data_IF_863666722910
#
_entry.id   IF_863666722910
#
_cell.length_a   1.000
_cell.length_b   1.000
_cell.length_c   1.000
_cell.angle_alpha   90.00
_cell.angle_beta   90.00
_cell.angle_gamma   90.00
#
_symmetry.space_group_name_H-M   'P 1'
#
loop_
_entity.id
_entity.type
_entity.pdbx_description
1 polymer ?
#
# COMPACT_ATOMS: atom_id res chain seq x y z
N UNK A 1 -8.96 -22.86 9.85
CA UNK A 1 -10.03 -23.53 10.86
C UNK A 1 -10.70 -22.17 11.59
N UNK A 2 -11.13 -21.32 10.60
CA UNK A 2 -11.29 -19.99 12.04
C UNK A 2 -13.46 -20.19 12.47
N UNK A 3 -14.12 -20.97 12.53
CA UNK A 3 -15.51 -21.46 12.43
C UNK A 3 -15.59 -22.18 14.23
N UNK A 4 -14.16 -22.72 14.33
CA UNK A 4 -14.06 -23.66 15.69
C UNK A 4 -13.84 -23.07 16.76
N UNK A 5 -13.69 -20.97 16.65
CA UNK A 5 -13.74 -20.59 17.98
C UNK A 5 -14.64 -20.65 18.91
N UNK A 6 -15.75 -20.88 18.07
CA UNK A 6 -17.14 -20.42 18.81
C UNK A 6 -18.10 -22.24 18.96
N UNK A 7 -18.04 -22.50 19.88
CA UNK A 7 -18.91 -23.79 20.08
C UNK A 7 -21.12 -23.29 19.78
N UNK A 8 -21.24 -22.22 19.75
CA UNK A 8 -22.47 -21.74 19.16
C UNK A 8 -22.67 -21.77 17.72
N UNK A 9 -23.50 -22.83 17.56
CA UNK A 9 -23.87 -23.20 16.53
C UNK A 9 -24.96 -22.34 15.48
N UNK A 10 -25.30 -21.53 16.13
CA UNK A 10 -26.69 -20.67 15.62
C UNK A 10 -25.78 -19.88 15.43
N UNK A 11 -24.54 -19.09 16.19
CA UNK A 11 -23.86 -17.80 15.65
C UNK A 11 -22.93 -18.25 14.66
N UNK A 12 -22.66 -19.42 14.52
CA UNK A 12 -21.78 -19.89 13.31
C UNK A 12 -22.97 -19.91 11.72
N UNK A 13 -23.76 -20.22 12.02
CA UNK A 13 -25.10 -20.00 11.18
C UNK A 13 -25.31 -18.59 10.76
N UNK A 14 -25.29 -17.95 11.13
CA UNK A 14 -25.91 -16.39 11.47
C UNK A 14 -24.71 -15.39 10.76
N UNK A 15 -23.40 -15.96 11.37
CA UNK A 15 -21.76 -15.65 10.65
C UNK A 15 -21.50 -16.08 9.38
N UNK A 16 -22.02 -17.42 9.52
CA UNK A 16 -21.96 -17.99 7.78
C UNK A 16 -23.47 -17.33 7.07
N UNK A 17 -24.29 -17.01 7.47
CA UNK A 17 -25.22 -16.28 6.17
C UNK A 17 -25.09 -14.78 6.18
N UNK A 18 -24.32 -14.13 7.16
CA UNK A 18 -23.70 -12.53 6.91
C UNK A 18 -22.60 -12.32 5.80
N UNK A 19 -21.97 -13.57 5.82
CA UNK A 19 -20.90 -13.24 4.91
C UNK A 19 -21.05 -14.51 3.44
N UNK A 20 -21.80 -15.60 3.37
CA UNK A 20 -22.31 -16.61 2.76
C UNK A 20 -21.99 -15.56 1.48
N UNK A 21 -22.66 -14.63 1.08
CA UNK A 21 -23.24 -13.50 0.30
C UNK A 21 -22.55 -12.21 0.20
N UNK A 22 -21.74 -11.88 1.34
CA UNK A 22 -20.48 -11.33 1.58
C UNK A 22 -19.51 -11.60 0.76
N UNK A 23 -18.74 -10.35 0.39
CA UNK A 23 -17.26 -10.56 -0.27
C UNK A 23 -15.96 -10.48 0.44
N UNK A 24 -16.05 -10.72 1.93
CA UNK A 24 -15.27 -10.27 2.82
C UNK A 24 -15.01 -11.24 3.74
N UNK A 25 -14.10 -12.59 3.70
CA UNK A 25 -14.22 -13.97 4.31
C UNK A 25 -12.69 -14.10 4.72
N UNK A 26 -12.67 -13.16 5.39
CA UNK A 26 -10.97 -13.63 6.01
C UNK A 26 -11.15 -13.92 7.71
N UNK A 27 -10.23 -14.90 7.73
CA UNK A 27 -10.07 -15.67 8.49
C UNK A 27 -9.87 -15.54 9.94
N UNK A 28 -9.29 -14.30 10.16
CA UNK A 28 -9.10 -13.29 11.61
C UNK A 28 -10.54 -12.57 11.55
N UNK A 29 -11.45 -11.91 10.48
CA UNK A 29 -12.44 -11.70 10.89
C UNK A 29 -13.77 -11.94 11.23
N UNK A 30 -13.65 -13.82 10.76
CA UNK A 30 -14.64 -14.55 11.19
C UNK A 30 -14.12 -15.08 12.26
N UNK A 31 -13.11 -14.84 12.82
CA UNK A 31 -12.92 -15.21 14.33
C UNK A 31 -13.66 -13.93 15.24
N UNK A 32 -13.31 -13.05 14.88
CA UNK A 32 -13.92 -11.70 15.31
C UNK A 32 -15.53 -11.52 15.46
N UNK A 33 -15.99 -11.94 14.46
CA UNK A 33 -17.01 -12.19 13.88
C UNK A 33 -18.10 -12.66 14.90
N UNK A 34 -17.63 -14.23 15.14
CA UNK A 34 -17.64 -15.21 16.33
C UNK A 34 -17.37 -14.79 18.05
N UNK A 35 -16.87 -13.75 18.02
CA UNK A 35 -16.83 -13.31 19.45
C UNK A 35 -16.92 -12.37 19.88
N UNK A 36 -17.42 -11.31 19.36
CA UNK A 36 -17.94 -9.78 19.19
C UNK A 36 -19.10 -9.95 19.03
N UNK A 37 -20.05 -9.44 19.69
CA UNK A 37 -21.21 -9.63 19.83
C UNK A 37 -22.23 -8.01 20.15
N UNK A 38 -21.32 -7.44 20.17
CA UNK A 38 -21.56 -6.26 20.72
C UNK A 38 -20.70 -4.78 19.42
N UNK A 39 -20.81 -3.70 19.26
CA UNK A 39 -19.65 -2.78 18.71
C UNK A 39 -19.72 -1.46 18.81
N UNK A 40 -19.45 -0.94 19.23
CA UNK A 40 -19.11 0.65 20.00
C UNK A 40 -19.96 1.47 18.73
N UNK A 41 -20.66 2.62 18.78
CA UNK A 41 -20.95 3.63 17.26
C UNK A 41 -19.77 4.32 17.12
N UNK A 42 -18.46 4.49 18.26
CA UNK A 42 -17.32 4.99 17.59
C UNK A 42 -16.65 4.28 16.52
N UNK A 43 -16.54 2.96 16.55
CA UNK A 43 -16.37 2.13 15.75
C UNK A 43 -16.64 2.35 13.96
N UNK A 44 -14.94 2.44 13.43
CA UNK A 44 -15.63 2.40 11.89
C UNK A 44 -16.35 2.52 10.93
N UNK A 45 -16.85 1.19 11.23
CA UNK A 45 -17.62 0.56 10.37
C UNK A 45 -19.23 1.11 10.53
N UNK A 46 -19.54 1.68 12.13
CA UNK A 46 -20.53 2.00 12.83
C UNK A 46 -20.18 3.63 12.17
N UNK A 47 -19.31 4.05 11.68
CA UNK A 47 -19.40 5.40 11.62
C UNK A 47 -19.68 5.86 10.10
N UNK A 48 -18.71 4.43 9.40
CA UNK A 48 -19.22 4.77 7.78
C UNK A 48 -20.48 4.01 7.07
N UNK A 49 -21.40 3.36 7.90
CA UNK A 49 -23.20 2.59 7.94
C UNK A 49 -23.74 4.38 8.10
N UNK A 50 -23.81 5.01 9.29
CA UNK A 50 -24.00 5.78 9.91
C UNK A 50 -25.25 4.97 10.70
N UNK A 51 -25.49 5.29 12.17
CA UNK A 51 -26.03 5.17 13.19
C UNK A 51 -27.92 4.84 12.91
N UNK A 52 -28.26 5.94 11.58
CA UNK A 52 -29.78 6.33 11.59
C UNK A 52 -29.91 5.34 10.23
N UNK A 53 -29.03 4.55 9.65
CA UNK A 53 -28.84 3.72 8.58
C UNK A 53 -29.17 2.54 9.19
N UNK A 54 -28.33 1.96 10.16
CA UNK A 54 -28.51 1.16 11.22
C UNK A 54 -29.61 0.49 12.13
N UNK A 55 -30.18 1.74 12.64
CA UNK A 55 -31.58 1.51 13.24
C UNK A 55 -32.64 1.52 11.88
N UNK A 56 -32.35 1.72 11.06
CA UNK A 56 -33.58 1.51 9.66
C UNK A 56 -33.86 0.16 9.26
N UNK A 57 -32.44 -0.61 9.04
CA UNK A 57 -32.45 -1.62 9.36
C UNK A 57 -32.35 -2.65 9.89
N UNK A 58 -33.20 -2.23 11.24
CA UNK A 58 -33.68 -2.79 12.30
C UNK A 58 -33.06 -3.15 13.22
N UNK A 59 -31.71 -2.56 13.43
CA UNK A 59 -30.41 -2.47 14.54
C UNK A 59 -31.01 -1.72 15.48
N UNK A 60 -30.66 -2.53 16.97
CA UNK A 60 -30.88 -1.56 18.48
C UNK A 60 -29.53 -1.10 18.87
N UNK A 61 -29.73 0.02 19.42
CA UNK A 61 -28.73 0.72 19.85
C UNK A 61 -29.04 0.75 20.95
N UNK A 62 -28.00 0.45 22.38
CA UNK A 62 -28.14 0.86 23.80
C UNK A 62 -27.32 1.64 24.32
N UNK A 63 -28.17 2.80 24.49
CA UNK A 63 -26.72 3.73 24.97
C UNK A 63 -26.92 3.95 26.82
N UNK A 64 -25.77 4.17 27.73
CA UNK A 64 -25.50 4.17 29.11
C UNK A 64 -25.87 5.22 29.18
N UNK A 65 -26.61 5.87 30.29
CA UNK A 65 -27.27 6.79 30.55
C UNK A 65 -25.97 7.64 31.41
N UNK A 66 -24.80 6.91 31.99
CA UNK A 66 -23.67 7.82 32.80
C UNK A 66 -22.55 7.86 32.06
N UNK A 67 -22.30 7.44 30.49
CA UNK A 67 -21.01 7.88 29.99
C UNK A 67 -21.52 8.72 29.15
N UNK A 68 -20.17 9.80 28.76
CA UNK A 68 -20.33 10.80 27.89
C UNK A 68 -20.09 10.33 26.49
N UNK A 69 -20.98 11.03 25.83
CA UNK A 69 -22.06 10.88 24.96
C UNK A 69 -21.17 9.85 23.27
N UNK A 70 -20.38 8.75 23.40
CA UNK A 70 -19.82 8.18 22.46
C UNK A 70 -20.71 7.25 21.71
N UNK A 71 -22.34 7.81 21.28
CA UNK A 71 -22.78 7.03 20.40
C UNK A 71 -23.56 5.58 20.61
N UNK A 72 -23.29 5.60 22.04
CA UNK A 72 -23.74 4.04 22.46
C UNK A 72 -23.38 2.50 21.65
N UNK A 73 -23.70 1.45 22.10
CA UNK A 73 -23.33 0.14 21.57
C UNK A 73 -24.49 -0.28 20.67
N UNK A 74 -24.01 -0.96 19.41
CA UNK A 74 -24.97 -1.51 18.70
C UNK A 74 -24.85 -3.18 18.94
N UNK A 75 -26.26 -3.59 18.86
CA UNK A 75 -26.30 -4.93 19.42
C UNK A 75 -26.15 -6.09 18.63
N UNK A 76 -26.12 -5.57 17.42
CA UNK A 76 -26.07 -6.52 15.88
C UNK A 76 -24.60 -6.11 15.12
N UNK A 77 -23.65 -7.01 15.44
CA UNK A 77 -22.54 -6.85 14.58
C UNK A 77 -22.55 -7.49 13.34
N UNK A 78 -23.42 -8.26 13.03
CA UNK A 78 -23.88 -9.29 12.15
C UNK A 78 -24.51 -8.20 10.87
N UNK A 79 -25.52 -7.46 11.36
CA UNK A 79 -26.50 -6.83 10.74
C UNK A 79 -25.10 -5.74 10.07
N UNK A 80 -24.51 -5.01 11.44
CA UNK A 80 -23.44 -3.91 10.74
C UNK A 80 -22.75 -4.57 9.58
N UNK A 81 -21.90 -5.38 9.47
CA UNK A 81 -21.33 -5.85 9.00
C UNK A 81 -21.94 -6.43 7.37
N UNK A 82 -23.18 -6.94 7.46
CA UNK A 82 -23.81 -6.48 6.01
C UNK A 82 -24.17 -5.23 5.50
N UNK A 83 -24.44 -4.21 6.44
CA UNK A 83 -25.03 -3.09 5.57
C UNK A 83 -23.51 -2.27 5.31
N UNK A 84 -22.12 -2.21 6.06
CA UNK A 84 -21.60 -2.25 5.55
C UNK A 84 -20.40 -2.66 3.92
N UNK A 85 -20.94 -3.92 3.75
CA UNK A 85 -20.47 -4.76 2.77
C UNK A 85 -21.75 -4.70 1.33
N UNK A 86 -22.94 -4.25 1.71
CA UNK A 86 -23.77 -3.42 0.88
C UNK A 86 -23.44 -2.10 0.31
N UNK A 87 -22.90 -1.13 1.54
CA UNK A 87 -22.27 -0.09 0.81
C UNK A 87 -20.99 -0.16 0.18
N UNK A 88 -20.03 -0.83 0.53
CA UNK A 88 -18.94 -0.96 0.21
C UNK A 88 -19.02 -1.58 -1.44
N UNK A 89 -20.26 -2.33 -1.60
CA UNK A 89 -20.31 -2.78 -2.82
C UNK A 89 -21.30 -1.84 -4.25
N UNK A 90 -21.64 -0.96 -3.22
CA UNK A 90 -22.51 0.39 -4.11
C UNK A 90 -21.49 1.50 -4.90
N UNK A 91 -20.10 1.34 -3.78
CA UNK A 91 -18.91 2.32 -4.36
C UNK A 91 -18.11 1.90 -5.49
N UNK A 92 -17.63 0.10 -5.15
CA UNK A 92 -16.96 -0.45 -5.60
C UNK A 92 -17.72 -0.56 -7.10
N UNK A 93 -19.06 -0.65 -7.69
CA UNK A 93 -19.59 -0.33 -8.98
C UNK A 93 -19.72 0.82 -9.16
N UNK A 94 -19.84 1.63 -8.34
CA UNK A 94 -20.14 3.17 -8.84
C UNK A 94 -18.38 3.44 -9.89
N UNK A 95 -17.61 2.96 -8.81
CA UNK A 95 -15.77 2.95 -9.59
C UNK A 95 -15.65 1.94 -10.45
N UNK A 96 -15.79 0.96 -10.76
CA UNK A 96 -15.80 0.42 -12.03
C UNK A 96 -16.95 1.08 -12.90
N UNK A 97 -17.48 1.96 -12.90
CA UNK A 97 -17.84 2.75 -14.01
C UNK A 97 -16.91 3.63 -14.78
N UNK A 98 -16.21 3.99 -13.97
CA UNK A 98 -15.02 4.48 -14.13
C UNK A 98 -14.08 3.97 -15.45
N UNK A 99 -14.19 2.96 -15.35
CA UNK A 99 -13.55 1.82 -16.53
C UNK A 99 -11.96 1.45 -15.85
N UNK A 100 -11.31 1.41 -15.01
CA UNK A 100 -10.06 0.84 -14.03
C UNK A 100 -10.00 -0.69 -14.27
N UNK A 101 -8.81 -1.33 -14.86
CA UNK A 101 -8.81 -2.69 -15.19
C UNK A 101 -9.22 -3.75 -13.55
N UNK A 102 -8.87 -3.35 -12.59
CA UNK A 102 -9.16 -3.99 -11.43
C UNK A 102 -9.70 -3.39 -10.76
N UNK A 103 -10.61 -3.40 -9.40
CA UNK A 103 -11.07 -2.59 -8.28
C UNK A 103 -10.42 -3.46 -7.04
N UNK A 104 -9.64 -3.55 -6.18
CA UNK A 104 -9.65 -3.74 -4.96
C UNK A 104 -10.43 -3.52 -3.37
N UNK A 105 -11.43 -4.18 -2.88
CA UNK A 105 -12.14 -3.73 -1.95
C UNK A 105 -11.79 -4.01 -0.75
N UNK A 106 -11.94 -3.72 0.20
CA UNK A 106 -11.34 -4.16 1.66
C UNK A 106 -12.01 -3.08 2.73
N UNK A 107 -12.33 -3.88 4.03
CA UNK A 107 -12.72 -2.85 5.36
C UNK A 107 -11.38 -1.96 5.82
N UNK A 108 -10.42 -2.95 5.62
CA UNK A 108 -8.84 -2.27 5.92
C UNK A 108 -8.05 -2.88 5.19
N UNK A 109 -6.86 -2.92 4.66
CA UNK A 109 -5.77 -3.10 3.99
C UNK A 109 -4.45 -3.50 5.21
N UNK A 110 -3.92 -4.96 5.07
CA UNK A 110 -2.75 -4.52 5.54
C UNK A 110 -1.36 -3.42 5.84
N UNK A 111 -0.87 -3.23 6.38
CA UNK A 111 0.39 -2.16 6.32
C UNK A 111 1.35 -2.74 5.00
N UNK A 112 1.62 -1.95 3.95
CA UNK A 112 1.89 -2.41 2.50
C UNK A 112 1.57 -2.80 1.69
N UNK A 113 0.03 -2.71 1.44
CA UNK A 113 -0.53 -3.29 0.53
C UNK A 113 -0.39 -3.13 -0.94
N UNK A 114 0.17 -1.59 -0.76
CA UNK A 114 0.43 -0.64 -1.94
C UNK A 114 1.97 -1.24 -2.24
N UNK A 115 2.98 -1.35 -1.31
CA UNK A 115 4.20 -2.34 -1.84
C UNK A 115 3.79 -3.45 -2.67
N UNK A 116 5.04 -3.28 -3.79
CA UNK A 116 5.08 -3.78 -5.11
C UNK A 116 4.04 -3.08 -5.96
N UNK A 117 3.13 -1.73 -6.29
CA UNK A 117 2.37 -1.14 -7.26
C UNK A 117 3.05 -0.24 -7.79
N UNK A 118 3.52 -0.18 -8.85
CA UNK A 118 3.76 1.41 -9.23
C UNK A 118 2.42 1.95 -9.46
N UNK A 119 2.28 3.30 -9.01
CA UNK A 119 1.12 4.17 -8.95
C UNK A 119 1.75 5.57 -10.40
N UNK A 120 0.18 5.54 -11.08
CA UNK A 120 0.86 6.89 -11.84
C UNK A 120 0.16 8.09 -10.92
N UNK A 121 1.56 8.75 -12.00
CA UNK A 121 1.25 10.06 -11.71
C UNK A 121 -0.04 10.64 -12.65
N UNK A 122 -1.08 10.97 -11.65
CA UNK A 122 -2.58 11.54 -12.12
C UNK A 122 -1.89 13.38 -12.26
N UNK A 123 -2.83 13.76 -12.89
CA UNK A 123 -2.70 15.40 -13.02
C UNK A 123 -3.66 15.60 -12.09
N UNK A 124 -3.65 16.68 -11.11
CA UNK A 124 -4.48 17.25 -10.04
C UNK A 124 -4.70 18.40 -11.04
N UNK A 125 -6.26 18.43 -10.80
CA UNK A 125 -6.87 19.91 -12.06
C UNK A 125 -6.66 21.31 -11.25
N UNK A 126 -5.82 21.81 -11.91
CA UNK A 126 -5.75 23.11 -11.34
C UNK A 126 -7.37 23.96 -10.87
N UNK A 127 -6.79 24.73 -9.68
CA UNK A 127 -7.74 25.88 -9.37
C UNK A 127 -8.57 26.81 -9.90
N UNK A 128 -9.40 26.45 -10.85
CA UNK A 128 -10.27 27.82 -11.46
C UNK A 128 -9.63 29.00 -10.49
N UNK A 129 -9.71 30.17 -11.53
CA UNK A 129 -9.62 31.60 -10.74
C UNK A 129 -10.33 31.96 -9.66
N UNK A 130 -11.83 31.85 -10.01
CA UNK A 130 -13.03 31.58 -9.21
C UNK A 130 -12.86 30.76 -7.56
N UNK A 131 -12.55 29.55 -8.15
CA UNK A 131 -11.93 28.43 -6.70
C UNK A 131 -11.01 29.38 -5.94
N UNK A 132 -10.23 29.59 -6.53
CA UNK A 132 -9.14 30.36 -5.93
C UNK A 132 -9.01 31.15 -5.22
N UNK A 133 -9.97 32.48 -5.46
CA UNK A 133 -10.51 32.73 -5.14
C UNK A 133 -11.62 33.07 -3.81
N UNK A 134 -12.09 32.19 -3.45
CA UNK A 134 -12.86 31.54 -2.53
C UNK A 134 -12.11 30.80 -1.96
N UNK A 135 -10.96 30.46 -2.14
CA UNK A 135 -10.17 29.65 -1.07
C UNK A 135 -8.96 30.68 -0.30
N UNK A 136 -8.49 31.70 -1.11
CA UNK A 136 -8.09 32.77 -0.65
C UNK A 136 -9.13 33.13 0.59
N UNK A 137 -9.80 33.77 0.34
CA UNK A 137 -11.44 34.56 1.01
C UNK A 137 -11.56 33.22 2.38
N UNK A 138 -11.89 31.89 2.46
CA UNK A 138 -11.93 30.96 3.24
C UNK A 138 -10.41 31.24 4.31
N UNK A 139 -9.27 31.49 3.56
CA UNK A 139 -8.24 31.62 4.41
C UNK A 139 -7.95 32.19 5.57
N UNK A 140 -8.62 33.98 4.78
CA UNK A 140 -8.56 34.80 5.55
C UNK A 140 -9.78 35.39 6.26
N UNK A 141 -11.00 34.45 6.17
CA UNK A 141 -11.82 34.41 7.51
C UNK A 141 -11.07 33.43 8.38
N UNK A 142 -10.58 32.32 8.28
CA UNK A 142 -9.57 31.30 9.38
C UNK A 142 -9.03 32.31 10.30
N UNK A 143 -7.94 32.63 9.00
CA UNK A 143 -6.80 33.72 10.03
C UNK A 143 -7.58 34.72 10.88
N UNK A 144 -8.88 35.43 10.59
CA UNK A 144 -9.01 36.63 11.27
C UNK A 144 -10.04 35.73 12.35
N UNK A 145 -10.40 34.83 12.51
CA UNK A 145 -11.33 33.87 13.13
C UNK A 145 -10.25 34.00 14.63
N UNK A 146 -9.09 32.59 13.88
CA UNK A 146 -7.73 32.07 14.89
C UNK A 146 -7.44 33.25 15.26
N UNK A 147 -7.17 34.91 15.10
CA UNK A 147 -6.57 35.76 15.80
C UNK A 147 -7.16 36.54 16.57
N UNK A 148 -8.66 36.71 16.09
CA UNK A 148 -9.54 37.57 17.04
C UNK A 148 -9.95 36.49 18.62
N UNK A 149 -9.99 35.48 18.57
CA UNK A 149 -10.22 33.93 19.81
C UNK A 149 -9.11 33.62 19.84
N UNK A 150 -7.73 33.91 19.98
CA UNK A 150 -6.28 33.45 20.39
C UNK A 150 -6.30 33.85 21.59
N UNK A 151 -6.90 34.18 22.34
CA UNK A 151 -6.58 34.90 23.66
C UNK A 151 -7.81 34.33 24.51
N UNK A 152 -8.70 33.70 23.82
CA UNK A 152 -10.17 33.15 24.13
C UNK A 152 -9.85 31.65 25.33
N UNK A 153 -10.04 31.98 26.26
CA UNK A 153 -9.73 30.67 27.70
C UNK A 153 -11.19 29.08 26.91
N UNK A 154 -12.00 29.63 26.10
CA UNK A 154 -12.85 28.73 25.43
C UNK A 154 -13.89 29.68 23.97
N UNK A 155 -13.85 28.68 22.85
CA UNK A 155 -13.81 29.18 22.10
C UNK A 155 -15.71 28.88 21.81
N UNK A 156 -16.52 30.40 22.09
CA UNK A 156 -18.11 30.30 21.55
C UNK A 156 -18.49 28.63 20.27
N UNK A 157 -18.87 27.63 20.69
CA UNK A 157 -19.67 27.24 19.47
C UNK A 157 -20.10 27.38 18.23
N UNK A 158 -20.54 28.41 18.32
CA UNK A 158 -21.19 29.05 16.88
C UNK A 158 -19.68 29.39 15.70
N UNK A 159 -18.44 29.59 16.59
CA UNK A 159 -17.07 30.01 16.50
C UNK A 159 -16.38 28.51 15.73
N UNK A 160 -16.28 27.54 16.92
CA UNK A 160 -16.04 26.50 16.52
C UNK A 160 -16.47 25.63 15.35
N UNK A 161 -17.91 25.63 15.36
CA UNK A 161 -18.43 25.22 14.02
C UNK A 161 -18.25 25.79 12.50
N UNK A 162 -17.88 26.84 12.97
CA UNK A 162 -17.68 27.87 11.94
C UNK A 162 -15.93 27.90 11.89
N UNK A 163 -15.01 27.21 12.56
CA UNK A 163 -13.86 27.02 12.15
C UNK A 163 -14.14 25.77 11.29
N UNK A 164 -14.68 24.92 11.88
CA UNK A 164 -14.77 23.36 11.39
C UNK A 164 -15.63 23.30 10.22
N UNK A 165 -16.72 24.16 9.27
CA UNK A 165 -17.25 24.25 8.33
C UNK A 165 -15.64 25.22 7.16
N UNK A 166 -15.20 25.72 7.73
CA UNK A 166 -14.25 26.58 7.01
C UNK A 166 -12.90 25.42 6.81
N UNK A 167 -12.47 24.78 7.46
CA UNK A 167 -11.35 23.90 7.27
C UNK A 167 -12.17 22.78 6.42
N UNK A 168 -13.11 22.04 6.53
CA UNK A 168 -13.49 21.05 5.67
C UNK A 168 -13.90 21.44 3.98
N UNK A 169 -14.49 23.19 3.88
CA UNK A 169 -14.17 23.65 2.97
C UNK A 169 -12.57 23.74 2.20
N UNK A 170 -11.77 24.08 2.95
CA UNK A 170 -10.43 24.68 2.96
C UNK A 170 -9.75 22.86 2.43
N UNK A 171 -10.29 21.41 2.78
CA UNK A 171 -9.64 20.51 2.71
C UNK A 171 -10.15 19.90 1.72
N UNK A 172 -11.38 20.35 1.16
CA UNK A 172 -12.16 19.57 -0.03
C UNK A 172 -11.61 20.62 -1.09
N UNK A 173 -11.09 21.59 -1.05
CA UNK A 173 -10.27 22.19 -2.45
C UNK A 173 -8.57 21.49 -2.29
N UNK A 174 -8.11 20.70 -1.27
CA UNK A 174 -7.17 19.69 -1.32
C UNK A 174 -6.81 18.85 -2.02
N UNK A 175 -8.10 18.13 -2.06
CA UNK A 175 -8.42 16.50 -1.67
C UNK A 175 -9.55 16.45 -3.11
N UNK A 176 -8.77 17.50 -4.49
CA UNK A 176 -9.31 17.21 -5.73
C UNK A 176 -9.22 15.99 -6.40
N UNK A 177 -9.82 15.21 -7.26
CA UNK A 177 -9.56 14.40 -8.18
C UNK A 177 -8.78 14.28 -9.28
N UNK A 178 -8.10 13.33 -9.06
CA UNK A 178 -6.45 13.28 -10.14
C UNK A 178 -7.56 12.74 -10.94
N UNK A 179 -7.31 13.03 -12.02
CA UNK A 179 -7.18 12.81 -13.78
C UNK A 179 -6.23 12.04 -14.02
N UNK A 180 -6.44 11.09 -14.39
CA UNK A 180 -5.63 9.84 -15.19
C UNK A 180 -5.85 10.08 -16.67
N UNK A 181 -4.77 9.50 -17.56
CA UNK A 181 -5.26 9.40 -19.08
C UNK A 181 -6.25 8.34 -19.63
N UNK A 182 -7.02 8.25 -19.94
CA UNK A 182 -8.00 7.36 -20.98
C UNK A 182 -6.82 6.11 -21.40
N UNK A 183 -6.43 5.91 -21.42
CA UNK A 183 -5.06 4.83 -21.57
C UNK A 183 -4.99 4.10 -20.28
N UNK A 184 -4.51 4.81 -19.62
CA UNK A 184 -4.63 4.59 -18.35
C UNK A 184 -5.41 3.72 -17.23
N UNK A 185 -6.53 3.56 -17.61
CA UNK A 185 -6.98 3.20 -16.84
C UNK A 185 -7.43 1.26 -17.32
N UNK A 186 -7.17 1.19 -18.58
CA UNK A 186 -7.04 -0.44 -18.94
C UNK A 186 -5.90 -0.84 -18.35
N UNK A 187 -4.89 -0.21 -17.78
CA UNK A 187 -3.79 -1.28 -17.03
C UNK A 187 -3.87 -0.68 -15.11
N UNK A 188 -4.50 0.09 -15.20
CA UNK A 188 -4.44 0.50 -13.24
C UNK A 188 -5.46 0.20 -12.92
N UNK A 189 -5.64 -0.21 -11.57
CA UNK A 189 -7.09 -0.36 -10.58
C UNK A 189 -6.86 0.80 -9.22
N UNK A 190 -7.81 0.10 -8.95
CA UNK A 190 -8.39 1.06 -7.22
C UNK A 190 -8.34 -0.04 -6.35
N UNK A 191 -7.95 0.90 -5.16
CA UNK A 191 -8.35 0.30 -3.37
C UNK A 191 -9.33 1.14 -2.87
N UNK A 192 -10.67 0.75 -2.49
CA UNK A 192 -11.58 1.22 -2.07
C UNK A 192 -11.42 0.16 -0.50
N UNK A 193 -11.64 1.29 0.72
CA UNK A 193 -11.34 1.08 2.19
C UNK A 193 -12.05 2.13 2.87
N UNK A 194 -12.09 1.81 4.45
CA UNK A 194 -12.66 2.92 4.92
C UNK A 194 -11.36 2.91 6.45
N UNK A 195 -11.30 4.05 6.60
CA UNK A 195 -10.53 4.71 7.14
C UNK A 195 -11.05 4.53 9.23
N UNK A 196 -9.45 5.09 9.72
CA UNK A 196 -10.33 5.02 11.20
C UNK A 196 -11.37 5.63 11.75
N UNK A 197 -12.26 7.01 10.96
CA UNK A 197 -12.79 8.31 11.24
C UNK A 197 -14.01 7.28 10.67
N UNK A 198 -13.89 6.41 9.66
CA UNK A 198 -15.55 6.00 9.01
C UNK A 198 -15.52 6.47 7.52
N UNK A 199 -13.97 7.54 7.24
CA UNK A 199 -14.90 8.29 5.91
C UNK A 199 -14.24 6.96 4.61
N UNK A 200 -14.80 7.30 3.58
CA UNK A 200 -14.46 6.21 2.46
C UNK A 200 -13.17 6.95 1.85
N UNK A 201 -12.53 5.99 1.82
CA UNK A 201 -10.94 5.80 1.07
C UNK A 201 -10.47 5.21 -0.43
N UNK A 202 -10.39 6.09 -1.56
CA UNK A 202 -10.26 5.55 -2.11
C UNK A 202 -9.05 5.76 -3.43
N UNK A 203 -8.12 4.65 -3.67
CA UNK A 203 -6.60 5.00 -3.49
C UNK A 203 -6.56 4.51 -5.06
N UNK A 204 -6.67 5.68 -5.88
CA UNK A 204 -6.86 4.90 -7.62
C UNK A 204 -5.37 5.25 -8.30
N UNK A 205 -5.34 4.75 -9.43
CA UNK A 205 -4.21 4.38 -10.16
C UNK A 205 -3.02 3.64 -9.97
N UNK A 206 -3.26 2.36 -9.53
CA UNK A 206 -1.93 1.29 -8.81
C UNK A 206 -1.67 0.50 -10.37
N UNK A 207 -0.84 0.04 -10.79
CA UNK A 207 -0.46 -0.59 -11.57
C UNK A 207 -0.41 -2.07 -11.08
N UNK A 208 -0.41 -3.08 -11.37
CA UNK A 208 0.20 -4.74 -10.76
C UNK A 208 1.24 -5.06 -11.80
N UNK A 209 2.14 -5.27 -11.45
CA UNK A 209 3.37 -6.09 -12.55
C UNK A 209 2.67 -6.59 -13.48
N UNK A 210 1.88 -7.89 -13.48
CA UNK A 210 1.38 -8.23 -14.67
C UNK A 210 0.66 -7.45 -15.59
N UNK A 211 0.43 -6.66 -15.02
CA UNK A 211 -0.45 -5.67 -16.09
C UNK A 211 0.42 -4.12 -16.14
N UNK A 212 1.38 -4.09 -16.13
CA UNK A 212 2.54 -3.60 -17.06
C UNK A 212 2.66 -3.49 -18.50
N UNK A 213 2.13 -2.40 -19.09
CA UNK A 213 2.83 -2.76 -20.54
C UNK A 213 4.34 -3.12 -20.99
N UNK A 214 4.11 -4.71 -22.02
CA UNK A 214 5.96 -4.58 -22.34
C UNK A 214 6.54 -3.21 -22.98
N UNK A 215 7.53 -3.17 -22.19
CA UNK A 215 8.56 -1.87 -22.77
C UNK A 215 8.96 -2.43 -24.29
N UNK A 216 8.06 -1.77 -25.17
CA UNK A 216 8.36 -2.42 -26.77
C UNK A 216 10.14 -1.78 -26.75
N UNK A 217 11.23 -2.52 -26.56
CA UNK A 217 12.39 -1.94 -27.32
C UNK A 217 12.67 -1.64 -28.64
N UNK A 218 12.14 -0.50 -28.75
CA UNK A 218 13.32 0.35 -29.91
C UNK A 218 12.14 -0.38 -30.86
N UNK A 219 11.25 0.65 -31.73
CA UNK A 219 10.62 0.52 -33.03
C UNK A 219 9.70 1.21 -33.49
N UNK A 220 10.19 2.45 -34.11
CA UNK A 220 8.61 3.53 -34.46
C UNK A 220 7.87 2.64 -35.26
N UNK A 221 7.00 1.74 -35.28
CA UNK A 221 6.07 1.78 -36.17
C UNK A 221 4.47 2.29 -35.76
N UNK A 222 3.61 3.10 -36.49
CA UNK A 222 2.39 3.66 -36.51
C UNK A 222 1.35 2.43 -35.74
N UNK A 223 0.50 2.89 -34.94
CA UNK A 223 -0.60 1.52 -34.53
C UNK A 223 -1.41 1.76 -36.18
N UNK A 224 -1.16 0.42 -36.50
CA UNK A 224 -2.39 0.33 -37.72
C UNK A 224 -3.43 -0.32 -36.81
N UNK A 225 -4.25 0.75 -37.24
CA UNK A 225 -5.97 0.26 -36.74
C UNK A 225 -6.32 -1.18 -37.42
N UNK A 226 -6.88 -2.09 -36.65
CA UNK A 226 -7.54 -3.18 -37.49
C UNK A 226 -8.72 -2.79 -38.20
N UNK A 227 -8.96 -2.73 -38.83
CA UNK A 227 -10.44 -2.55 -40.22
C UNK A 227 -11.04 -4.20 -40.27
N UNK A 228 -11.69 -3.98 -39.84
CA UNK A 228 -12.62 -5.62 -39.93
C UNK A 228 -12.65 -5.58 -41.23
N UNK A 229 -12.81 -6.78 -42.32
CA UNK A 229 -12.81 -6.86 -43.83
C UNK A 229 -14.31 -6.91 -44.52
N UNK A 230 -15.17 -6.79 -43.82
CA UNK A 230 -16.74 -6.70 -44.16
C UNK A 230 -17.41 -5.86 -43.86
N UNK A 231 -17.01 -4.87 -43.30
CA UNK A 231 -17.64 -4.09 -43.04
C UNK A 231 -16.86 -2.46 -42.61
N UNK A 232 -15.90 -2.18 -42.49
CA UNK A 232 -14.91 -0.98 -42.83
C UNK A 232 -15.42 -0.23 -41.41
N UNK A 233 -15.82 -0.59 -40.58
CA UNK A 233 -15.83 0.41 -39.24
C UNK A 233 -14.33 -0.33 -38.37
N UNK A 234 -14.44 0.64 -37.77
CA UNK A 234 -13.18 0.94 -36.72
C UNK A 234 -13.81 0.53 -35.27
N UNK A 235 -13.04 -1.20 -35.20
CA UNK A 235 -13.98 -1.56 -33.58
C UNK A 235 -13.49 -0.54 -32.74
N UNK A 236 -14.55 0.25 -31.63
CA UNK A 236 -14.14 0.53 -30.85
C UNK A 236 -13.88 -0.48 -29.75
N UNK A 237 -12.76 -0.01 -28.91
CA UNK A 237 -12.48 -0.97 -28.08
C UNK A 237 -13.37 -1.16 -26.85
N UNK A 238 -13.94 -2.58 -26.89
CA UNK A 238 -14.51 -3.66 -26.03
C UNK A 238 -14.54 -3.32 -24.40
N UNK A 239 -15.25 -2.45 -24.03
CA UNK A 239 -15.36 -1.97 -22.38
C UNK A 239 -15.12 -3.16 -21.48
N UNK A 240 -13.92 -2.99 -21.26
CA UNK A 240 -13.42 -4.79 -20.31
C UNK A 240 -13.64 -4.00 -19.07
N UNK A 241 -14.84 -4.99 -18.42
CA UNK A 241 -15.53 -4.97 -17.13
C UNK A 241 -14.11 -4.89 -16.38
N UNK A 242 -14.40 -4.25 -15.05
CA UNK A 242 -13.03 -3.99 -14.06
C UNK A 242 -13.30 -5.37 -13.54
N UNK A 243 -11.92 -6.07 -13.08
CA UNK A 243 -11.64 -7.25 -12.31
C UNK A 243 -12.01 -7.06 -10.93
N UNK A 244 -13.05 -6.90 -10.14
CA UNK A 244 -13.26 -6.65 -8.90
C UNK A 244 -12.82 -7.72 -8.00
N UNK A 245 -12.03 -7.57 -7.27
CA UNK A 245 -11.01 -8.54 -6.17
C UNK A 245 -11.38 -8.27 -4.77
N UNK A 246 -12.07 -8.68 -3.92
CA UNK A 246 -12.34 -9.03 -2.50
C UNK A 246 -11.59 -9.74 -1.74
N UNK A 247 -10.53 -9.93 -0.71
CA UNK A 247 -9.92 -10.50 -0.17
C UNK A 247 -8.83 -11.71 -0.40
N UNK A 248 -8.49 -11.30 -1.63
CA UNK A 248 -7.64 -12.48 -2.01
C UNK A 248 -7.84 -13.39 -3.07
N UNK A 249 -9.06 -13.67 -3.54
CA UNK A 249 -9.70 -14.93 -4.77
C UNK A 249 -10.04 -14.37 -5.68
N UNK A 250 -9.76 -14.40 -6.78
CA UNK A 250 -10.25 -13.61 -8.36
C UNK A 250 -11.55 -15.20 -8.33
N UNK A 251 -12.79 -14.46 -8.95
CA UNK A 251 -13.94 -14.93 -9.48
C UNK A 251 -13.46 -15.83 -10.89
N UNK A 252 -13.50 -16.64 -11.31
CA UNK A 252 -13.06 -17.28 -12.72
C UNK A 252 -14.46 -16.56 -13.73
N UNK A 253 -14.38 -16.45 -14.91
CA UNK A 253 -14.96 -16.08 -15.95
C UNK A 253 -14.37 -17.72 -16.83
N UNK A 254 -15.92 -18.25 -16.90
CA UNK A 254 -15.59 -19.56 -18.03
C UNK A 254 -15.66 -18.93 -19.51
N UNK A 255 -15.24 -20.02 -20.50
CA UNK A 255 -15.24 -19.70 -22.23
C UNK A 255 -13.90 -19.03 -22.75
N UNK A 256 -13.86 -19.56 -24.02
CA UNK A 256 -13.81 -20.56 -24.67
C UNK A 256 -12.34 -20.84 -25.44
N UNK A 257 -12.38 -22.20 -26.12
CA UNK A 257 -11.27 -22.55 -26.14
C UNK A 257 -10.57 -21.98 -28.33
N UNK A 258 -9.81 -21.84 -28.20
CA UNK A 258 -8.80 -22.41 -29.58
C UNK A 258 -7.43 -22.61 -29.23
N UNK A 259 -7.11 -23.90 -30.15
CA UNK A 259 -5.78 -24.06 -30.11
C UNK A 259 -3.88 -23.23 -30.00
N UNK A 260 -4.44 -23.10 -28.45
CA UNK A 260 -2.69 -22.79 -28.05
C UNK A 260 -2.57 -24.01 -26.96
N UNK A 261 -0.92 -24.19 -27.17
CA UNK A 261 -0.68 -25.45 -26.20
C UNK A 261 -0.89 -25.29 -24.70
N UNK A 262 -2.00 -26.13 -24.46
CA UNK A 262 -2.60 -25.89 -23.02
C UNK A 262 -1.39 -25.74 -21.73
N UNK A 263 -1.13 -24.62 -21.10
CA UNK A 263 -0.14 -24.16 -20.14
C UNK A 263 0.26 -25.94 -19.05
N UNK A 264 1.18 -25.65 -18.64
CA UNK A 264 1.85 -27.40 -17.94
C UNK A 264 0.60 -26.91 -16.79
N UNK A 265 -0.05 -28.06 -16.12
CA UNK A 265 -0.40 -27.91 -14.76
C UNK A 265 0.78 -27.24 -13.25
N UNK A 266 -0.26 -26.45 -12.69
CA UNK A 266 0.33 -25.21 -11.94
C UNK A 266 1.18 -26.63 -10.92
N UNK A 267 1.04 -27.51 -10.34
CA UNK A 267 1.61 -28.23 -9.51
C UNK A 267 3.08 -28.34 -10.16
N UNK A 268 3.11 -28.68 -11.57
CA UNK A 268 4.13 -29.45 -12.53
C UNK A 268 5.33 -28.39 -12.73
N UNK A 269 4.70 -27.21 -12.97
CA UNK A 269 5.33 -25.91 -12.62
C UNK A 269 6.22 -25.15 -11.55
N UNK A 270 5.42 -25.70 -10.53
CA UNK A 270 5.97 -25.73 -9.05
C UNK A 270 6.70 -26.52 -8.88
N UNK A 271 6.79 -27.94 -9.27
CA UNK A 271 7.81 -28.86 -8.92
C UNK A 271 9.12 -28.64 -10.00
N UNK A 272 8.82 -28.40 -11.13
CA UNK A 272 9.76 -27.69 -12.11
C UNK A 272 10.72 -26.74 -11.42
N UNK A 273 10.24 -25.67 -11.42
CA UNK A 273 11.05 -24.47 -10.68
C UNK A 273 11.37 -24.44 -9.47
N UNK A 274 11.07 -25.49 -8.63
CA UNK A 274 11.69 -26.31 -7.34
C UNK A 274 13.01 -26.48 -7.82
N UNK A 275 13.00 -27.03 -8.81
CA UNK A 275 14.22 -28.02 -9.20
C UNK A 275 15.29 -27.09 -9.39
N UNK A 276 14.72 -26.05 -10.91
CA UNK A 276 15.25 -25.21 -11.13
C UNK A 276 16.19 -24.39 -9.88
N UNK A 277 15.29 -23.79 -9.11
CA UNK A 277 15.82 -23.50 -8.21
C UNK A 277 16.74 -23.76 -7.34
N UNK A 278 17.12 -25.25 -6.62
CA UNK A 278 17.93 -25.76 -6.42
C UNK A 278 19.22 -25.89 -7.55
N UNK A 279 18.85 -26.57 -8.48
CA UNK A 279 20.17 -26.48 -10.03
C UNK A 279 20.76 -25.07 -9.87
N UNK A 280 20.09 -23.84 -9.76
CA UNK A 280 20.87 -22.66 -9.76
C UNK A 280 21.41 -22.35 -8.23
N UNK A 281 20.91 -23.01 -7.05
CA UNK A 281 21.70 -22.75 -5.65
C UNK A 281 22.90 -23.17 -5.97
N UNK A 282 23.24 -24.64 -6.60
CA UNK A 282 24.22 -25.37 -7.16
C UNK A 282 25.18 -24.62 -7.96
N UNK A 283 24.37 -24.38 -9.12
CA UNK A 283 25.62 -23.53 -10.44
C UNK A 283 26.16 -22.31 -9.25
N UNK A 284 25.50 -21.41 -9.05
CA UNK A 284 25.74 -20.45 -7.98
C UNK A 284 27.01 -20.70 -7.13
N UNK A 285 26.55 -21.59 -6.31
CA UNK A 285 27.85 -21.88 -5.22
C UNK A 285 29.40 -21.91 -5.62
N UNK A 286 29.03 -22.97 -7.12
CA UNK A 286 30.19 -23.25 -7.79
C UNK A 286 30.63 -21.70 -8.44
N UNK A 287 30.37 -20.57 -8.65
CA UNK A 287 30.81 -19.50 -9.40
C UNK A 287 30.74 -18.37 -8.41
N UNK A 288 32.12 -18.63 -7.81
CA UNK A 288 31.97 -16.87 -6.33
C UNK A 288 31.70 -15.79 -7.35
N UNK A 289 32.23 -15.42 -8.28
CA UNK A 289 32.11 -14.10 -9.31
C UNK A 289 31.03 -13.52 -9.62
N UNK A 290 29.93 -14.58 -9.59
CA UNK A 290 28.76 -14.41 -10.09
C UNK A 290 27.84 -14.09 -8.95
N UNK A 291 28.32 -14.44 -7.97
CA UNK A 291 27.72 -14.75 -6.73
C UNK A 291 28.24 -13.60 -6.42
N UNK A 292 29.41 -12.71 -6.79
CA UNK A 292 29.22 -11.74 -5.81
C UNK A 292 28.85 -10.58 -6.75
N UNK A 293 28.59 -10.93 -8.11
CA UNK A 293 27.51 -9.95 -8.65
C UNK A 293 26.54 -9.68 -8.45
N UNK A 294 26.00 -11.13 -8.29
CA UNK A 294 24.33 -10.97 -7.86
C UNK A 294 24.01 -10.65 -6.28
N UNK A 295 25.16 -9.91 -5.65
CA UNK A 295 25.02 -9.29 -4.18
C UNK A 295 24.96 -8.49 -4.43
N UNK A 296 26.03 -8.03 -5.11
CA UNK A 296 26.79 -6.62 -5.10
C UNK A 296 25.13 -5.64 -6.11
N UNK A 297 24.76 -6.65 -6.90
CA UNK A 297 23.56 -5.75 -7.82
C UNK A 297 22.31 -5.82 -7.04
N UNK A 298 21.97 -6.92 -6.06
CA UNK A 298 21.26 -6.72 -4.96
C UNK A 298 21.15 -5.74 -4.02
N UNK A 299 22.21 -5.40 -3.59
CA UNK A 299 22.35 -4.33 -2.48
C UNK A 299 22.64 -2.86 -3.15
N UNK A 300 23.60 -3.08 -4.45
CA UNK A 300 23.06 -1.42 -5.00
C UNK A 300 22.01 -1.42 -5.60
N UNK A 301 21.05 -2.02 -6.12
CA UNK A 301 19.90 -1.79 -6.42
C UNK A 301 18.77 -1.59 -5.01
N UNK A 302 18.97 -1.78 -3.92
CA UNK A 302 18.95 -1.59 -2.73
C UNK A 302 18.90 -0.23 -2.09
N UNK A 303 20.14 0.25 -2.49
CA UNK A 303 20.82 1.48 -2.16
C UNK A 303 20.60 2.91 -3.10
N UNK A 304 20.54 2.67 -4.39
CA UNK A 304 20.69 3.84 -5.19
C UNK A 304 19.44 3.91 -5.90
N UNK A 305 18.33 2.30 -6.25
CA UNK A 305 17.32 2.18 -7.45
C UNK A 305 16.21 1.81 -6.19
N UNK A 306 15.44 3.25 -6.28
CA UNK A 306 14.23 3.14 -5.37
C UNK A 306 13.26 2.60 -5.18
N UNK A 307 12.95 1.32 -6.61
CA UNK A 307 12.29 0.23 -6.86
C UNK A 307 12.09 -1.05 -6.14
N UNK A 308 10.78 -1.18 -5.95
CA UNK A 308 10.67 -2.42 -5.24
C UNK A 308 12.15 -3.89 -5.16
N UNK A 309 12.06 -4.42 -3.80
CA UNK A 309 13.17 -5.30 -3.76
C UNK A 309 12.36 -6.32 -4.75
N UNK A 310 12.31 -6.81 -5.93
CA UNK A 310 12.58 -7.54 -6.81
C UNK A 310 13.26 -8.53 -7.01
N UNK A 311 13.63 -9.89 -7.33
CA UNK A 311 14.42 -10.72 -7.86
C UNK A 311 14.69 -12.04 -6.68
N UNK A 312 15.61 -13.07 -7.27
CA UNK A 312 15.74 -14.30 -6.96
C UNK A 312 16.64 -14.34 -5.87
N UNK A 313 17.16 -13.78 -5.73
CA UNK A 313 18.20 -13.21 -4.04
C UNK A 313 17.63 -12.51 -3.23
N UNK A 314 17.00 -13.40 -2.19
CA UNK A 314 17.13 -12.68 -0.67
C UNK A 314 18.08 -12.00 -0.04
N UNK A 315 18.51 -10.98 0.22
CA UNK A 315 19.52 -10.56 0.61
C UNK A 315 19.67 -8.79 0.92
N UNK A 316 19.75 -8.50 1.86
CA UNK A 316 19.45 -6.56 2.31
C UNK A 316 20.50 -5.91 3.12
N UNK A 317 20.78 -5.02 3.31
CA UNK A 317 21.60 -4.24 4.75
C UNK A 317 20.43 -3.18 5.34
N UNK A 318 20.14 -3.83 6.39
CA UNK A 318 19.02 -2.83 7.09
C UNK A 318 19.49 -1.53 7.67
N UNK A 319 19.32 0.00 7.00
CA UNK A 319 20.11 0.95 7.11
C UNK A 319 19.65 1.20 8.84
N UNK A 320 20.71 1.69 9.24
CA UNK A 320 20.30 2.51 10.50
C UNK A 320 20.21 3.78 10.58
N UNK A 321 19.04 4.00 11.31
CA UNK A 321 18.77 5.69 11.52
C UNK A 321 18.51 5.67 12.67
N UNK A 322 19.61 7.12 13.00
CA UNK A 322 19.81 7.90 14.54
C UNK A 322 18.75 8.72 15.09
N UNK A 323 17.51 8.37 15.27
CA UNK A 323 16.39 8.96 15.19
C UNK A 323 16.96 10.13 16.82
N UNK A 324 17.78 9.93 17.62
CA UNK A 324 17.67 11.33 19.03
C UNK A 324 19.18 11.71 18.89
N UNK A 325 19.75 12.16 17.80
CA UNK A 325 20.91 12.76 17.80
C UNK A 325 21.32 14.14 17.41
N UNK A 326 22.04 15.00 17.91
CA UNK A 326 22.40 16.08 18.10
C UNK A 326 22.40 16.92 16.27
N UNK A 327 21.67 17.71 15.76
CA UNK A 327 21.81 18.05 14.47
C UNK A 327 22.95 18.43 13.60
N UNK A 328 24.36 19.07 14.65
CA UNK A 328 25.49 18.81 14.48
C UNK A 328 25.81 17.61 13.97
N UNK A 329 25.74 16.13 14.10
CA UNK A 329 25.94 15.03 13.98
C UNK A 329 26.28 14.98 12.18
N UNK A 330 25.34 15.79 11.46
CA UNK A 330 24.86 15.28 10.36
C UNK A 330 26.51 16.69 9.52
N UNK A 331 26.84 17.44 9.67
CA UNK A 331 27.95 18.44 9.95
C UNK A 331 29.50 17.95 10.33
N UNK A 332 29.25 16.40 10.95
CA UNK A 332 30.59 15.78 11.33
C UNK A 332 31.30 15.72 10.29
N UNK A 333 32.54 15.49 10.16
CA UNK A 333 33.53 15.32 8.83
C UNK A 333 33.46 13.33 8.61
N UNK A 334 32.92 12.63 9.39
CA UNK A 334 32.39 11.09 8.76
C UNK A 334 30.77 11.07 8.35
N UNK A 335 29.75 12.17 8.85
CA UNK A 335 29.07 12.40 8.15
C UNK A 335 28.70 12.77 6.61
N UNK A 336 29.79 14.01 6.16
CA UNK A 336 30.05 14.17 5.48
C UNK A 336 30.94 13.37 4.37
N UNK A 337 31.71 12.63 4.79
CA UNK A 337 32.64 11.50 4.02
C UNK A 337 31.76 10.10 3.51
N UNK A 338 30.72 9.88 4.34
CA UNK A 338 29.83 8.76 4.22
C UNK A 338 29.29 9.34 2.88
N UNK A 339 28.41 10.88 2.95
CA UNK A 339 27.44 11.36 1.84
C UNK A 339 28.15 11.06 0.29
N UNK A 340 29.30 12.25 0.91
CA UNK A 340 30.59 12.15 -0.19
C UNK A 340 30.35 10.98 -1.11
N UNK A 341 30.54 9.67 -0.56
CA UNK A 341 31.01 8.86 -1.25
C UNK A 341 29.66 7.93 -1.98
N UNK A 342 28.54 8.37 -1.09
CA UNK A 342 26.90 7.53 -1.69
C UNK A 342 27.25 8.77 -3.23
N UNK A 343 27.36 10.49 -3.31
CA UNK A 343 27.13 11.03 -4.94
C UNK A 343 28.01 11.11 -5.47
N UNK A 344 29.63 10.05 -4.73
CA UNK A 344 30.24 10.24 -5.84
C UNK A 344 30.37 8.75 -7.36
N UNK A 345 29.20 7.89 -6.42
CA UNK A 345 28.69 6.70 -6.88
C UNK A 345 27.56 7.54 -7.76
N UNK A 346 26.31 7.77 -6.90
CA UNK A 346 25.29 7.60 -8.01
C UNK A 346 24.67 8.16 -9.04
N UNK A 347 25.59 9.42 -9.96
CA UNK A 347 25.84 9.53 -11.09
C UNK A 347 26.16 8.14 -12.39
N UNK A 348 26.83 7.46 -11.54
CA UNK A 348 27.62 6.65 -12.15
C UNK A 348 26.45 5.15 -12.29
N UNK A 349 25.69 4.50 -11.26
CA UNK A 349 25.40 3.86 -11.16
C UNK A 349 23.69 4.15 -11.73
N UNK A 350 23.56 2.54 -13.00
CA UNK A 350 22.49 2.76 -13.93
C UNK A 350 20.91 1.87 -13.56
N UNK A 351 20.30 2.79 -13.96
CA UNK A 351 19.12 2.53 -13.67
C UNK A 351 18.22 1.29 -13.87
N UNK A 352 18.71 0.94 -14.90
CA UNK A 352 18.15 -0.08 -15.77
C UNK A 352 18.59 -1.67 -15.24
N UNK A 353 18.13 -2.56 -14.62
CA UNK A 353 18.50 -3.70 -13.99
C UNK A 353 19.15 -4.56 -15.22
N UNK A 354 19.22 -4.83 -16.16
CA UNK A 354 20.05 -5.63 -16.81
C UNK A 354 21.48 -4.59 -17.62
N UNK A 355 21.18 -3.55 -17.05
CA UNK A 355 22.63 -2.42 -17.46
C UNK A 355 23.28 -2.51 -16.45
N UNK A 356 22.56 -2.69 -15.22
CA UNK A 356 23.29 -2.30 -14.01
C UNK A 356 24.43 -4.22 -13.76
N UNK A 357 23.56 -4.97 -14.42
CA UNK A 357 24.13 -6.27 -14.06
C UNK A 357 25.56 -6.81 -15.27
N UNK A 358 25.60 -5.61 -16.31
CA UNK A 358 26.29 -5.96 -17.40
C UNK A 358 27.62 -4.65 -17.15
N UNK A 359 27.29 -3.48 -16.42
CA UNK A 359 28.10 -2.64 -15.94
C UNK A 359 28.87 -3.05 -14.57
N UNK A 360 28.43 -4.33 -13.39
CA UNK A 360 28.85 -4.56 -12.47
C UNK A 360 29.67 -5.60 -12.76
N UNK A 361 29.41 -6.14 -14.36
CA UNK A 361 30.61 -7.52 -14.87
C UNK A 361 31.77 -7.08 -15.19
N UNK A 362 31.53 -5.89 -16.01
CA UNK A 362 32.80 -4.95 -16.27
C UNK A 362 33.94 -4.06 -15.54
N UNK A 363 33.42 -4.13 -14.32
CA UNK A 363 34.09 -3.13 -12.93
C UNK A 363 35.04 -4.43 -12.65
N UNK A 364 36.53 -3.84 -12.39
CA UNK A 364 37.27 -4.36 -11.86
C UNK A 364 37.14 -4.94 -10.36
N UNK A 365 38.00 -5.77 -10.06
CA UNK A 365 37.55 -6.33 -8.24
C UNK A 365 38.01 -5.25 -7.20
N UNK A 366 38.77 -4.02 -7.41
CA UNK A 366 38.81 -3.26 -6.58
C UNK A 366 37.88 -2.23 -6.02
N UNK A 367 37.07 -1.64 -7.49
CA UNK A 367 36.03 -1.13 -7.55
C UNK A 367 34.68 -1.86 -7.03
N UNK A 368 34.33 -2.91 -7.21
CA UNK A 368 33.20 -3.75 -7.26
C UNK A 368 33.48 -4.15 -5.62
N UNK A 369 34.56 -4.06 -4.94
CA UNK A 369 34.85 -4.20 -3.23
C UNK A 369 34.82 -3.01 -2.44
N UNK A 370 34.85 -1.86 -2.68
CA UNK A 370 34.44 -0.41 -2.68
C UNK A 370 32.93 -0.52 -2.53
N UNK A 371 32.33 -0.66 -3.51
CA UNK A 371 30.53 -0.74 -3.90
C UNK A 371 30.35 -1.66 -2.65
N UNK A 372 30.92 -2.59 -2.80
CA UNK A 372 30.19 -3.68 -1.47
C UNK A 372 30.72 -3.05 -0.24
N UNK A 373 31.69 -2.25 0.12
CA UNK A 373 31.86 -1.92 1.13
C UNK A 373 31.48 -0.80 1.20
N UNK A 374 30.64 0.16 0.53
CA UNK A 374 30.00 0.93 1.17
C UNK A 374 28.48 0.73 1.05
N UNK A 375 27.81 0.13 0.62
CA UNK A 375 26.33 -0.96 0.38
C UNK A 375 26.49 -1.22 1.69
N UNK A 376 27.42 -2.32 2.67
CA UNK A 376 27.69 -3.04 4.11
C UNK A 376 27.23 -1.89 4.85
N UNK A 377 28.21 -0.38 4.52
CA UNK A 377 28.55 0.55 5.60
C UNK A 377 27.35 0.98 6.54
N UNK A 378 26.02 1.05 5.40
CA UNK A 378 24.65 1.47 5.63
C UNK A 378 24.23 0.94 7.25
N UNK A 379 24.95 -0.93 7.22
CA UNK A 379 24.19 -1.75 8.08
C UNK A 379 24.70 -1.63 9.32
N UNK A 380 25.77 -0.84 9.70
CA UNK A 380 26.87 -0.73 11.15
C UNK A 380 26.03 0.21 11.70
N UNK A 381 25.66 -0.82 12.62
CA UNK A 381 24.61 0.30 14.25
C UNK A 381 26.14 -0.09 15.00
N UNK A 382 26.46 0.87 15.67
CA UNK A 382 26.88 0.83 17.01
C UNK A 382 26.34 1.82 18.16
N UNK A 383 25.17 2.00 17.93
CA UNK A 383 24.47 2.79 18.94
C UNK A 383 24.03 1.96 19.88
N UNK A 384 24.31 3.01 21.53
CA UNK A 384 23.99 2.07 22.80
C UNK A 384 22.45 2.43 22.65
N UNK A 385 21.46 1.84 22.97
CA UNK A 385 19.80 1.49 23.23
C UNK A 385 19.88 0.91 24.81
N UNK A 386 19.82 2.05 25.66
CA UNK A 386 19.46 1.28 26.90
C UNK A 386 17.92 -0.02 26.87
N UNK A 387 18.44 -1.08 27.15
CA UNK A 387 17.30 -2.35 27.11
C UNK A 387 16.32 -1.87 28.15
N UNK A 388 15.12 -2.35 27.58
CA UNK A 388 13.79 -2.36 27.97
C UNK A 388 13.17 -3.31 28.11
N UNK A 389 13.40 -4.10 29.65
CA UNK A 389 12.95 -5.26 30.07
C UNK A 389 11.03 -5.70 29.65
N UNK A 390 10.42 -4.48 29.21
CA UNK A 390 9.18 -4.77 29.21
C UNK A 390 8.32 -4.34 27.43
N UNK A 391 9.46 -4.01 26.59
CA UNK A 391 8.86 -4.02 25.23
C UNK A 391 9.15 -5.39 24.40
N UNK A 392 8.51 -5.69 23.87
CA UNK A 392 8.44 -7.19 23.19
C UNK A 392 9.46 -7.06 21.87
N UNK A 393 10.12 -5.60 21.53
CA UNK A 393 10.35 -4.95 20.48
C UNK A 393 11.50 -4.08 20.52
N UNK A 394 12.09 -4.93 21.82
CA UNK A 394 13.47 -3.77 21.86
C UNK A 394 14.49 -4.58 22.25
N UNK A 395 16.10 -4.18 22.25
CA UNK A 395 16.98 -4.95 22.39
C UNK A 395 17.07 -5.49 23.42
N UNK A 396 17.94 -6.32 23.98
CA UNK A 396 18.28 -6.94 25.12
C UNK A 396 19.32 -6.29 25.55
N UNK A 397 19.50 -7.01 26.54
CA UNK A 397 21.17 -6.24 27.43
C UNK A 397 21.86 -7.23 26.45
N UNK A 398 21.73 -8.86 26.28
CA UNK A 398 22.60 -9.62 25.80
C UNK A 398 22.84 -9.14 24.07
N UNK A 399 21.59 -8.95 23.61
CA UNK A 399 22.01 -8.28 22.09
C UNK A 399 22.46 -6.83 21.78
N UNK A 400 22.65 -6.55 23.01
CA UNK A 400 23.49 -4.48 22.65
C UNK A 400 25.06 -5.29 23.24
N UNK A 401 25.05 -5.83 24.04
CA UNK A 401 26.56 -6.21 24.48
C UNK A 401 27.10 -7.07 22.86
N UNK A 402 26.64 -7.78 22.49
CA UNK A 402 26.56 -8.25 21.24
C UNK A 402 27.14 -7.37 19.99
N UNK A 403 26.62 -6.89 19.88
CA UNK A 403 26.11 -5.45 18.83
C UNK A 403 27.54 -4.68 19.25
N UNK A 404 27.83 -3.92 20.59
CA UNK A 404 29.11 -2.84 20.96
C UNK A 404 30.23 -4.03 20.35
N UNK A 405 30.05 -5.29 21.05
CA UNK A 405 31.62 -6.13 20.60
C UNK A 405 31.74 -6.38 19.29
N UNK A 406 30.94 -6.48 18.40
CA UNK A 406 31.16 -6.68 17.00
C UNK A 406 31.68 -5.17 16.48
N UNK A 407 31.04 -4.01 16.59
CA UNK A 407 31.24 -3.23 16.31
C UNK A 407 32.85 -2.66 16.63
N UNK A 408 32.88 -3.35 17.96
CA UNK A 408 34.79 -3.03 18.21
C UNK A 408 35.61 -3.82 17.10
N UNK A 409 35.43 -4.61 16.45
CA UNK A 409 36.13 -5.62 15.54
C UNK A 409 36.16 -4.32 14.25
N UNK A 410 35.20 -3.37 14.18
CA UNK A 410 35.73 -2.69 13.16
C UNK A 410 36.64 -1.12 12.87
N UNK A 411 36.92 -0.98 14.39
CA UNK A 411 37.55 0.03 15.08
C UNK A 411 39.18 0.08 14.98
#
# INVERSE_FOLDING_TARGET
MAFTVSDDHARQEQVWEAISHSWSKEPHQIRRMLTETTVRASDKRALFVGVDAYEAAGGCIVRDLFQDDDGGWLQDSVLLDRLVSEKLKTVADQIAEEGWKWIEVALSFPYGHVHGLRRLTGTTVDLTDEERATREALREEYDRLEAEYSEADELPDEIDQRLGEIEQALDAFETRPVNYDPADFGIAGAFVSVDADGALSIDRGYVRAEDERPVDAEGGETQDDVIDPETGEIQSPAIQRAVITIGGKPTESEDDADDSIKPLPERLVIELTAHRTLALRNALAENPHVAMTMLLHKLLSDTFIHTNPTGCLEANVRHTFFSAQSEELKDSPSAKAVNDRHERWGDHVPADDQALWDWLTDLDDGTRMELLALCVSYGVNALFERPNPYSGSGVSQHGLDVRLAQADRLA
#
